data_IF_249025631809
#
_entry.id   IF_249025631809
#
_cell.length_a   1.000
_cell.length_b   1.000
_cell.length_c   1.000
_cell.angle_alpha   90.00
_cell.angle_beta   90.00
_cell.angle_gamma   90.00
#
_symmetry.space_group_name_H-M   'P 1'
#
loop_
_entity.id
_entity.type
_entity.pdbx_description
1 polymer ?
#
# COMPACT_ATOMS: atom_id res chain seq x y z
N UNK A 1 -7.94 1.32 -10.93
CA UNK A 1 -7.47 0.01 -10.00
C UNK A 1 -6.49 0.52 -9.28
N UNK A 2 -6.89 0.38 -7.82
CA UNK A 2 -5.94 0.80 -6.47
C UNK A 2 -4.35 -0.38 -6.69
N UNK A 3 -3.50 -0.07 -6.37
CA UNK A 3 -2.11 -1.12 -5.97
C UNK A 3 -1.92 -0.35 -4.83
N UNK A 4 -1.90 -1.59 -3.92
CA UNK A 4 -1.57 -1.57 -2.11
C UNK A 4 -0.55 -2.25 -1.74
N UNK A 5 0.33 -1.65 -1.28
CA UNK A 5 1.35 -2.56 0.04
C UNK A 5 1.16 -2.39 1.23
N UNK A 6 1.27 -3.64 1.45
CA UNK A 6 0.59 -3.98 3.08
C UNK A 6 1.82 -4.51 3.51
N UNK A 7 2.24 -3.92 4.82
CA UNK A 7 3.34 -5.05 5.90
C UNK A 7 2.64 -5.02 6.82
N UNK A 8 3.07 -6.35 7.65
CA UNK A 8 2.15 -6.24 8.95
C UNK A 8 3.07 -7.50 9.63
N UNK A 9 3.44 -7.08 10.86
CA UNK A 9 3.91 -8.19 11.86
C UNK A 9 2.85 -8.72 12.90
N UNK A 10 3.33 -10.35 12.62
CA UNK A 10 2.40 -10.74 13.45
C UNK A 10 3.16 -11.55 14.64
N UNK A 11 2.66 -11.55 15.80
CA UNK A 11 3.43 -11.86 17.26
C UNK A 11 4.08 -12.83 17.18
N UNK A 12 3.58 -13.94 16.02
CA UNK A 12 4.62 -15.33 15.90
C UNK A 12 5.19 -15.38 15.46
N UNK A 13 5.77 -14.47 14.44
CA UNK A 13 6.60 -14.65 13.50
C UNK A 13 7.70 -13.19 13.76
N UNK A 14 8.99 -13.70 13.38
CA UNK A 14 10.17 -13.06 14.09
C UNK A 14 10.09 -11.80 13.05
N UNK A 15 9.62 -11.62 11.82
CA UNK A 15 9.85 -11.09 10.43
C UNK A 15 8.78 -10.24 9.85
N UNK A 16 8.51 -9.21 10.21
CA UNK A 16 7.32 -8.56 9.23
C UNK A 16 7.05 -9.40 7.43
N UNK A 17 5.79 -8.97 7.17
CA UNK A 17 5.27 -10.03 5.98
C UNK A 17 5.04 -8.81 5.15
N UNK A 18 5.19 -8.75 3.67
CA UNK A 18 4.96 -7.68 2.54
C UNK A 18 4.48 -8.33 2.09
N UNK A 19 3.07 -7.88 1.48
CA UNK A 19 2.16 -8.47 0.44
C UNK A 19 1.71 -7.17 -0.61
N UNK A 20 1.50 -7.51 -1.84
CA UNK A 20 0.56 -6.54 -2.64
C UNK A 20 -0.01 -6.80 -2.60
N UNK A 21 -1.54 -6.02 -3.28
CA UNK A 21 -3.15 -6.00 -3.62
C UNK A 21 -2.82 -4.81 -4.70
N UNK A 22 -3.51 -5.82 -5.73
CA UNK A 22 -4.03 -4.97 -7.01
C UNK A 22 -5.52 -5.47 -7.34
N UNK A 23 -6.16 -4.31 -6.85
CA UNK A 23 -7.57 -4.53 -7.01
C UNK A 23 -8.33 -2.34 -6.37
N UNK A 24 -10.11 -3.27 -6.25
CA UNK A 24 -10.79 -2.05 -5.71
C UNK A 24 -11.22 -1.84 -4.89
N UNK A 25 -10.26 -2.29 -3.73
CA UNK A 25 -10.46 -2.28 -2.60
C UNK A 25 -9.73 -0.81 -2.04
N UNK A 26 -10.38 -0.28 -1.13
CA UNK A 26 -10.07 1.01 -0.25
C UNK A 26 -9.08 0.19 1.06
N UNK A 27 -8.99 1.55 1.86
CA UNK A 27 -7.99 1.03 3.34
C UNK A 27 -8.78 0.24 3.60
N UNK A 28 -9.72 0.20 4.24
CA UNK A 28 -11.09 -0.14 4.77
C UNK A 28 -11.01 -1.98 4.49
N UNK A 29 -11.40 -1.83 3.09
CA UNK A 29 -11.17 -3.14 2.57
C UNK A 29 -10.38 -4.13 2.36
N UNK A 30 -9.29 -3.83 2.98
CA UNK A 30 -7.68 -3.86 2.64
C UNK A 30 -7.46 -4.18 3.94
N UNK A 31 -7.97 -3.35 5.06
CA UNK A 31 -8.14 -3.66 6.65
C UNK A 31 -8.87 -5.44 6.92
N UNK A 32 -10.03 -5.44 5.99
CA UNK A 32 -10.47 -6.67 6.46
C UNK A 32 -10.14 -7.72 5.83
N UNK A 33 -9.91 -7.48 4.56
CA UNK A 33 -9.59 -8.95 3.52
C UNK A 33 -8.23 -9.32 4.29
N UNK A 34 -7.25 -8.59 4.53
CA UNK A 34 -6.08 -9.42 5.38
C UNK A 34 -6.08 -9.80 6.68
N UNK A 35 -7.25 -9.37 7.28
CA UNK A 35 -7.64 -9.48 9.17
C UNK A 35 -6.47 -8.72 9.90
N UNK A 36 -6.41 -7.36 9.28
CA UNK A 36 -5.34 -6.71 10.18
C UNK A 36 -5.50 -6.25 11.68
N UNK A 37 -6.87 -6.57 11.94
CA UNK A 37 -7.03 -6.18 13.10
C UNK A 37 -7.54 -7.29 14.30
N UNK A 38 -7.04 -7.89 13.90
CA UNK A 38 -6.96 -9.68 14.44
C UNK A 38 -6.23 -9.39 15.62
N UNK A 39 -5.71 -10.22 16.65
CA UNK A 39 -4.54 -9.98 17.93
C UNK A 39 -3.40 -10.15 17.63
N UNK A 40 -3.55 -11.46 16.98
CA UNK A 40 -2.18 -12.06 16.15
C UNK A 40 -1.08 -10.86 15.35
N UNK A 41 -1.36 -9.66 15.41
CA UNK A 41 -1.27 -8.79 14.39
C UNK A 41 -0.77 -8.04 15.44
N UNK A 42 0.42 -7.26 15.91
CA UNK A 42 1.23 -6.73 16.32
C UNK A 42 0.87 -4.49 16.09
N UNK A 43 1.30 -4.91 14.54
CA UNK A 43 0.84 -3.88 13.93
C UNK A 43 1.41 -3.66 12.55
N UNK A 44 0.51 -2.92 11.63
CA UNK A 44 0.97 -2.84 10.47
C UNK A 44 0.91 -2.00 9.55
N UNK A 45 1.57 -1.70 8.57
CA UNK A 45 1.43 -0.44 7.40
C UNK A 45 1.01 -0.61 6.30
N UNK A 46 -0.14 0.20 5.79
CA UNK A 46 -0.89 0.38 4.48
C UNK A 46 -0.39 1.27 3.48
N UNK A 47 0.43 1.29 2.41
CA UNK A 47 0.48 2.12 1.38
C UNK A 47 -0.62 2.33 0.29
N UNK A 48 -0.51 3.53 -0.26
CA UNK A 48 -0.94 3.33 -1.75
C UNK A 48 -0.27 3.71 -2.56
N UNK A 49 0.19 2.81 -4.09
CA UNK A 49 1.08 3.33 -4.99
C UNK A 49 0.26 3.86 -5.64
N UNK A 50 0.70 5.58 -5.51
CA UNK A 50 0.06 6.40 -6.73
C UNK A 50 1.16 6.95 -7.64
N UNK A 51 0.47 6.42 -8.82
CA UNK A 51 1.20 6.42 -10.12
C UNK A 51 1.30 7.97 -10.56
N UNK A 52 2.68 8.84 -9.82
CA UNK A 52 2.58 10.37 -10.24
C UNK A 52 3.01 10.84 -11.22
N UNK A 53 2.02 11.01 -12.24
CA UNK A 53 2.83 11.11 -13.51
C UNK A 53 3.21 12.50 -13.60
N UNK A 54 4.57 12.41 -13.78
CA UNK A 54 5.94 13.67 -13.82
C UNK A 54 5.27 14.32 -15.01
N UNK A 55 4.44 15.56 -14.95
CA UNK A 55 4.43 16.06 -16.16
C UNK A 55 5.58 16.88 -16.27
N UNK A 56 6.31 16.30 -17.53
CA UNK A 56 7.73 16.66 -18.34
C UNK A 56 6.94 18.02 -18.57
N UNK A 57 7.24 18.94 -17.50
CA UNK A 57 6.87 20.38 -18.29
C UNK A 57 8.18 21.11 -19.47
N UNK A 58 7.77 20.78 -20.79
CA UNK A 58 8.55 21.41 -21.79
C UNK A 58 8.34 22.61 -22.16
N UNK A 59 8.94 23.37 -21.36
CA UNK A 59 9.33 25.11 -21.47
C UNK A 59 10.10 24.91 -23.11
N UNK A 60 9.24 25.43 -23.71
CA UNK A 60 9.64 25.66 -25.34
C UNK A 60 10.47 27.10 -25.09
N UNK A 61 11.60 26.57 -24.97
CA UNK A 61 12.68 27.93 -25.28
C UNK A 61 12.97 28.62 -26.17
N UNK A 62 11.78 29.62 -26.58
CA UNK A 62 11.82 30.84 -27.94
C UNK A 62 13.07 31.64 -27.44
N UNK A 63 13.71 30.66 -28.15
CA UNK A 63 15.24 32.60 -28.82
C UNK A 63 16.07 31.94 -29.98
#
# INVERSE_FOLDING_TARGET
>A
MRHWIITSKERNRPNPIKTEHHGNLDKDGIIEFFGLHFSDVEWYRIEEVVLVEEKENTNPKIK
#
